data_IF_468425398933
#
_entry.id   IF_468425398933
#
_cell.length_a   1.000
_cell.length_b   1.000
_cell.length_c   1.000
_cell.angle_alpha   90.00
_cell.angle_beta   90.00
_cell.angle_gamma   90.00
#
_symmetry.space_group_name_H-M   'P 1'
#
loop_
_entity.id
_entity.type
_entity.pdbx_description
1 polymer ?
#
# COMPACT_ATOMS: atom_id res chain seq x y z
N UNK A 1 -1.52 11.00 6.17
CA UNK A 1 -0.92 10.21 5.46
C UNK A 1 -1.29 8.87 5.81
N UNK A 2 -1.77 7.84 4.80
CA UNK A 2 -2.24 6.10 5.29
C UNK A 2 -1.09 5.41 4.76
N UNK A 3 -1.44 4.73 5.83
CA UNK A 3 -0.57 3.80 5.76
C UNK A 3 -1.12 2.14 6.31
N UNK A 4 -0.79 1.19 4.60
CA UNK A 4 -1.59 -0.03 4.76
C UNK A 4 -0.51 -1.02 5.24
N UNK A 5 -0.80 -1.98 5.99
CA UNK A 5 0.41 -3.11 6.10
C UNK A 5 -0.19 -4.51 5.81
N UNK A 6 0.65 -5.12 5.54
CA UNK A 6 0.43 -6.41 4.62
C UNK A 6 1.31 -7.86 5.01
N UNK A 7 1.59 -8.96 5.15
CA UNK A 7 2.01 -9.81 5.23
C UNK A 7 1.46 -10.85 4.49
N UNK A 8 1.73 -10.23 3.04
CA UNK A 8 1.56 -11.96 1.78
C UNK A 8 2.72 -12.43 1.68
N UNK A 9 2.97 -13.40 1.55
CA UNK A 9 3.91 -14.22 0.70
C UNK A 9 3.82 -14.48 -0.88
N UNK A 10 4.74 -13.93 -1.61
CA UNK A 10 5.14 -14.51 -3.24
C UNK A 10 4.24 -12.70 -3.82
N UNK A 11 3.98 -12.88 -4.51
CA UNK A 11 3.39 -11.66 -5.54
C UNK A 11 2.38 -10.73 -5.03
N UNK A 12 2.44 -9.58 -4.33
CA UNK A 12 2.00 -8.89 -3.87
C UNK A 12 0.55 -8.42 -5.10
N UNK A 13 -0.71 -8.72 -4.72
CA UNK A 13 -1.63 -8.57 -5.32
C UNK A 13 -1.53 -6.87 -6.26
N UNK A 14 -1.95 -6.56 -7.33
CA UNK A 14 -1.86 -5.25 -7.34
C UNK A 14 -3.36 -4.22 -7.14
N UNK A 15 -4.82 -5.22 -6.79
CA UNK A 15 -5.65 -4.49 -5.83
C UNK A 15 -5.00 -3.81 -4.85
N UNK A 16 -4.03 -4.11 -3.68
CA UNK A 16 -3.86 -3.09 -2.78
C UNK A 16 -3.24 -2.36 -3.42
N UNK A 17 -2.64 -2.06 -4.47
CA UNK A 17 -1.89 -0.40 -4.66
C UNK A 17 -3.47 0.10 -5.06
N UNK A 18 -4.67 -0.40 -5.84
CA UNK A 18 -6.16 0.46 -6.07
C UNK A 18 -6.65 0.88 -4.93
N UNK A 19 -6.25 -0.27 -3.92
CA UNK A 19 -6.98 0.24 -2.60
C UNK A 19 -6.77 1.52 -1.75
N UNK A 20 -5.19 1.24 -1.45
CA UNK A 20 -4.64 2.50 -0.95
C UNK A 20 -4.92 3.70 -2.03
N UNK A 21 -4.93 3.93 -3.50
CA UNK A 21 -5.41 4.88 -4.14
C UNK A 21 -6.57 5.77 -3.91
N UNK A 22 -7.38 4.68 -3.70
CA UNK A 22 -9.30 4.90 -3.20
C UNK A 22 -9.49 5.30 -2.40
N UNK A 23 -8.68 5.02 -1.03
CA UNK A 23 -8.62 5.45 0.20
C UNK A 23 -8.00 6.89 0.29
N UNK A 24 -7.14 7.59 -0.54
CA UNK A 24 -6.26 8.69 -0.38
C UNK A 24 -7.39 10.00 -1.23
N UNK A 25 -8.09 9.32 -2.62
CA UNK A 25 -8.24 9.83 -3.34
C UNK A 25 -9.95 10.20 -2.02
N UNK A 26 -10.53 9.38 -1.75
CA UNK A 26 -11.98 9.48 -0.19
C UNK A 26 -11.03 10.52 0.49
N UNK A 27 -10.35 10.27 1.22
CA UNK A 27 -10.00 10.97 2.26
C UNK A 27 -9.17 12.08 1.95
N UNK A 28 -9.22 12.71 0.87
CA UNK A 28 -8.38 13.75 0.42
C UNK A 28 -6.81 13.98 0.88
N UNK A 29 -6.31 12.91 0.95
CA UNK A 29 -4.73 12.78 2.30
C UNK A 29 -4.09 12.44 0.39
N UNK A 30 -2.74 13.40 0.49
CA UNK A 30 -1.85 13.18 -0.56
C UNK A 30 -1.10 12.02 -1.07
N UNK A 31 -0.37 11.22 0.22
CA UNK A 31 0.53 10.41 0.51
C UNK A 31 0.26 9.34 1.10
N UNK A 32 0.36 7.81 0.92
CA UNK A 32 0.01 6.44 0.90
C UNK A 32 1.08 5.43 1.17
N UNK A 33 1.24 4.99 2.25
CA UNK A 33 2.64 4.05 1.70
C UNK A 33 1.53 2.77 1.92
N UNK A 34 2.33 1.11 1.02
CA UNK A 34 1.62 0.26 0.91
C UNK A 34 2.55 -0.71 1.68
N UNK A 35 2.64 -1.36 3.04
CA UNK A 35 4.17 -2.16 3.48
C UNK A 35 3.56 -3.22 3.77
N UNK A 36 4.84 -4.41 2.95
CA UNK A 36 4.01 -6.32 3.03
C UNK A 36 5.73 -6.47 3.70
N UNK A 37 5.30 -7.40 4.44
CA UNK A 37 6.22 -8.03 5.53
C UNK A 37 5.99 -9.51 5.50
N UNK A 38 5.48 -10.03 4.07
CA UNK A 38 5.43 -11.38 4.04
C UNK A 38 6.21 -11.87 3.39
N UNK A 39 7.21 -11.18 2.93
CA UNK A 39 8.37 -11.46 2.34
C UNK A 39 9.82 -12.00 2.88
N UNK A 40 10.85 -12.62 2.29
CA UNK A 40 12.15 -12.20 3.18
C UNK A 40 12.59 -11.14 3.47
N UNK A 41 11.88 -10.29 2.67
CA UNK A 41 12.43 -8.49 2.78
C UNK A 41 10.97 -7.77 3.04
N UNK A 42 11.08 -7.03 3.87
CA UNK A 42 10.29 -5.63 3.40
C UNK A 42 10.04 -5.13 2.16
N UNK A 43 8.78 -5.18 1.78
CA UNK A 43 8.47 -4.42 0.42
C UNK A 43 7.77 -2.91 0.96
N UNK A 44 8.34 -1.64 0.35
CA UNK A 44 7.81 -0.58 0.96
C UNK A 44 7.38 0.06 -0.93
N UNK A 45 6.15 0.57 -0.98
CA UNK A 45 5.50 1.32 -1.54
C UNK A 45 4.82 2.55 -1.43
N UNK A 46 5.46 3.48 -2.02
CA UNK A 46 5.00 4.60 -1.64
C UNK A 46 3.89 5.38 -3.05
N UNK A 47 2.55 6.07 -2.49
CA UNK A 47 1.83 6.33 -3.61
C UNK A 47 1.70 8.13 -3.30
N UNK A 48 1.82 8.95 -4.23
CA UNK A 48 1.00 10.81 -4.02
C UNK A 48 0.32 10.27 -4.90
N UNK A 49 -1.39 11.17 -4.71
CA UNK A 49 -2.31 11.69 -5.29
C UNK A 49 -2.11 13.65 -5.72
#
# INVERSE_FOLDING_TARGET
>A
MIVELKSVTGIMPKLFQSQVISYLKASKVKTGLLINFGNTSCEVKRFSV
#
